data_IF_800982348382
#
_entry.id   IF_800982348382
#
_cell.length_a   1.000
_cell.length_b   1.000
_cell.length_c   1.000
_cell.angle_alpha   90.00
_cell.angle_beta   90.00
_cell.angle_gamma   90.00
#
_symmetry.space_group_name_H-M   'P 1'
#
loop_
_entity.id
_entity.type
_entity.pdbx_description
1 polymer ?
#
# COMPACT_ATOMS: atom_id res chain seq x y z
N UNK A 1 -16.53 29.51 51.83
CA UNK A 1 -16.88 28.82 50.76
C UNK A 1 -16.44 28.55 49.88
N UNK A 2 -15.45 28.12 49.27
CA UNK A 2 -14.70 28.63 47.42
C UNK A 2 -15.33 27.40 46.39
N UNK A 3 -16.04 28.06 45.71
CA UNK A 3 -16.34 27.26 44.68
C UNK A 3 -15.43 26.78 43.79
N UNK A 4 -15.32 25.75 43.68
CA UNK A 4 -14.18 24.93 42.74
C UNK A 4 -14.92 24.57 41.23
N UNK A 5 -14.71 25.54 40.41
CA UNK A 5 -14.76 25.22 38.59
C UNK A 5 -13.98 24.21 37.99
N UNK A 6 -13.90 22.90 38.31
CA UNK A 6 -13.38 21.60 37.35
C UNK A 6 -13.99 21.55 36.08
N UNK A 7 -13.42 22.80 34.69
CA UNK A 7 -12.90 22.74 33.37
C UNK A 7 -12.76 21.48 33.22
N UNK A 8 -13.35 20.66 32.73
CA UNK A 8 -12.78 19.35 32.19
C UNK A 8 -11.90 19.80 30.38
N UNK A 9 -10.66 19.58 31.15
CA UNK A 9 -9.88 19.84 30.05
C UNK A 9 -9.69 18.08 29.54
N UNK A 10 -10.17 17.92 28.33
CA UNK A 10 -10.05 16.89 28.19
C UNK A 10 -8.62 16.69 26.84
N UNK A 11 -7.89 15.50 27.24
CA UNK A 11 -6.82 15.80 26.78
C UNK A 11 -7.35 15.28 25.37
N UNK A 12 -5.91 16.09 24.25
CA UNK A 12 -6.43 15.84 22.91
C UNK A 12 -6.11 14.29 22.57
N UNK A 13 -7.20 13.37 22.55
CA UNK A 13 -7.04 12.27 21.63
C UNK A 13 -6.22 12.04 20.24
N UNK A 14 -5.04 11.66 20.35
CA UNK A 14 -4.24 11.12 19.81
C UNK A 14 -5.09 10.42 18.67
N UNK A 15 -5.24 11.46 17.01
CA UNK A 15 -6.20 10.87 16.39
C UNK A 15 -5.42 9.32 15.95
N UNK A 16 -5.87 8.25 15.57
CA UNK A 16 -5.47 7.16 15.47
C UNK A 16 -4.98 7.68 13.93
N UNK A 17 -3.66 7.89 13.75
CA UNK A 17 -3.12 7.92 12.02
C UNK A 17 -3.55 6.93 11.41
N UNK A 18 -4.47 6.86 10.12
CA UNK A 18 -4.82 6.71 9.37
C UNK A 18 -3.99 6.09 8.69
N UNK A 19 -3.54 4.84 8.38
CA UNK A 19 -2.57 4.65 7.20
C UNK A 19 -3.28 4.41 5.89
N UNK A 20 -2.41 5.23 5.31
CA UNK A 20 -3.10 6.01 4.00
C UNK A 20 -1.81 6.22 2.95
N UNK A 21 -1.91 6.06 1.68
CA UNK A 21 -0.99 5.83 0.50
C UNK A 21 -0.92 7.20 0.10
N UNK A 22 -1.74 8.16 0.60
CA UNK A 22 -1.59 9.42 0.39
C UNK A 22 -0.24 10.21 -0.13
N UNK A 23 0.90 10.18 0.60
CA UNK A 23 2.51 10.30 0.33
C UNK A 23 2.88 9.87 -0.71
N UNK A 24 2.87 8.56 -1.24
CA UNK A 24 3.46 7.42 -2.05
C UNK A 24 3.01 7.37 -3.47
N UNK A 25 1.14 7.84 -3.17
CA UNK A 25 0.91 8.22 -4.53
C UNK A 25 1.34 9.96 -5.10
N UNK A 26 1.55 10.68 -3.99
CA UNK A 26 1.64 12.12 -4.82
C UNK A 26 3.03 11.97 -4.83
N UNK A 27 4.02 11.21 -4.27
CA UNK A 27 5.53 10.91 -5.02
C UNK A 27 5.12 10.53 -6.18
N UNK A 28 4.72 9.31 -6.43
CA UNK A 28 4.95 9.06 -7.88
C UNK A 28 4.05 9.55 -8.77
N UNK A 29 2.67 10.53 -8.35
CA UNK A 29 2.56 11.65 -9.99
C UNK A 29 3.44 12.54 -9.30
N UNK A 30 4.71 12.99 -9.19
CA UNK A 30 5.08 13.78 -9.43
C UNK A 30 6.73 13.76 -10.08
N UNK A 31 6.60 12.34 -10.06
CA UNK A 31 7.65 11.56 -10.99
C UNK A 31 7.38 11.45 -12.65
N UNK A 32 6.16 11.81 -12.36
CA UNK A 32 5.30 11.39 -14.37
C UNK A 32 4.75 12.95 -14.76
N UNK A 33 4.36 13.41 -13.86
CA UNK A 33 3.94 15.10 -14.00
C UNK A 33 4.03 16.14 -12.35
N UNK A 34 4.63 16.86 -12.76
CA UNK A 34 5.67 17.82 -11.80
C UNK A 34 4.51 18.99 -11.60
N UNK A 35 3.22 19.02 -12.13
CA UNK A 35 2.52 20.52 -12.52
C UNK A 35 1.23 20.12 -12.00
N UNK A 36 0.53 18.95 -12.23
CA UNK A 36 -0.32 18.29 -12.20
C UNK A 36 -0.55 17.98 -10.65
N UNK A 37 -1.93 17.91 -10.21
CA UNK A 37 -2.54 17.71 -8.55
C UNK A 37 -3.38 16.63 -8.35
N UNK A 38 -3.71 15.86 -7.51
CA UNK A 38 -5.45 15.50 -6.90
C UNK A 38 -5.86 16.00 -6.35
N UNK A 39 -7.13 16.41 -6.53
CA UNK A 39 -8.30 16.68 -5.69
C UNK A 39 -8.06 15.87 -4.20
N UNK A 40 -8.83 16.11 -3.02
CA UNK A 40 -8.82 15.48 -1.93
C UNK A 40 -9.76 13.98 -2.23
N UNK A 41 -10.77 14.20 -3.08
CA UNK A 41 -11.76 12.99 -3.72
C UNK A 41 -10.79 12.41 -4.12
N UNK A 42 -9.96 12.39 -5.15
CA UNK A 42 -9.04 11.73 -5.97
C UNK A 42 -8.40 11.24 -5.38
N UNK A 43 -7.39 11.69 -4.54
CA UNK A 43 -6.43 10.91 -3.26
C UNK A 43 -7.50 9.78 -3.05
N UNK A 44 -8.97 10.23 -2.10
CA UNK A 44 -8.93 8.79 -1.56
C UNK A 44 -9.70 7.88 -3.10
N UNK A 45 -9.79 7.98 -4.36
CA UNK A 45 -10.10 6.77 -4.84
C UNK A 45 -8.76 6.43 -5.28
N UNK A 46 -8.04 7.35 -5.55
CA UNK A 46 -6.68 6.18 -5.80
C UNK A 46 -6.36 5.39 -4.60
N UNK A 47 -6.12 6.12 -2.97
CA UNK A 47 -6.12 5.53 -1.99
C UNK A 47 -6.67 4.04 -1.85
N UNK A 48 -7.86 4.10 -2.27
CA UNK A 48 -8.70 3.07 -2.66
C UNK A 48 -8.55 1.44 -3.43
N UNK A 49 -7.89 2.35 -4.33
CA UNK A 49 -7.64 1.57 -5.36
C UNK A 49 -6.38 0.68 -5.04
N UNK A 50 -5.26 1.40 -4.63
CA UNK A 50 -3.99 0.40 -3.87
C UNK A 50 -4.51 -0.31 -3.10
N UNK A 51 -5.35 -0.46 -2.01
CA UNK A 51 -5.70 -1.15 -1.13
C UNK A 51 -6.23 -2.38 -1.64
N UNK A 52 -7.38 -1.99 -2.69
CA UNK A 52 -7.83 -3.17 -3.50
C UNK A 52 -7.09 -4.07 -4.31
N UNK A 53 -6.27 -3.55 -4.94
CA UNK A 53 -4.99 -4.38 -5.49
C UNK A 53 -4.18 -5.03 -4.73
N UNK A 54 -3.73 -4.26 -3.72
CA UNK A 54 -2.96 -5.06 -2.21
C UNK A 54 -3.77 -5.96 -1.58
N UNK A 55 -5.24 -5.70 -1.27
CA UNK A 55 -5.99 -7.21 -0.93
C UNK A 55 -5.82 -8.34 -1.85
N UNK A 56 -6.13 -8.11 -2.99
CA UNK A 56 -6.32 -8.79 -4.22
C UNK A 56 -4.90 -9.79 -4.49
N UNK A 57 -3.81 -9.23 -4.40
CA UNK A 57 -2.58 -9.48 -4.71
C UNK A 57 -2.23 -10.56 -3.02
N UNK A 58 -2.47 -10.16 -2.19
CA UNK A 58 -2.43 -10.47 -0.83
C UNK A 58 -3.11 -11.71 -0.47
N UNK A 59 -4.22 -12.01 -1.12
CA UNK A 59 -5.16 -12.87 -0.98
C UNK A 59 -4.74 -14.06 -1.63
N UNK A 60 -4.32 -14.03 -3.07
CA UNK A 60 -3.79 -14.79 -4.27
C UNK A 60 -2.20 -15.66 -3.75
N UNK A 61 -1.63 -14.69 -3.32
CA UNK A 61 -0.25 -15.10 -2.56
C UNK A 61 -0.32 -15.86 -1.41
N UNK A 62 -1.79 -15.56 -0.87
CA UNK A 62 -1.72 -16.65 0.65
C UNK A 62 -2.21 -17.75 0.29
N UNK A 63 -3.20 -17.79 -0.93
CA UNK A 63 -3.60 -19.00 -1.50
C UNK A 63 -2.89 -19.94 -1.84
N UNK A 64 -1.72 -19.34 -2.87
CA UNK A 64 -0.51 -20.29 -3.64
C UNK A 64 0.39 -20.52 -2.77
N UNK A 65 0.32 -20.06 -1.18
CA UNK A 65 1.19 -20.33 -0.34
C UNK A 65 0.75 -21.73 0.68
N UNK A 66 -0.67 -21.88 0.80
CA UNK A 66 -1.42 -22.69 0.99
C UNK A 66 -1.27 -23.67 0.42
N UNK A 67 -1.52 -23.82 -0.94
CA UNK A 67 -1.64 -24.58 -1.69
C UNK A 67 -0.13 -25.64 -2.27
N UNK A 68 1.38 -24.61 -2.41
CA UNK A 68 2.34 -25.22 -1.86
C UNK A 68 2.96 -25.93 -0.64
N UNK A 69 1.77 -25.73 0.61
CA UNK A 69 2.05 -26.81 1.61
C UNK A 69 3.39 -26.03 2.34
N UNK A 70 3.51 -24.36 1.51
CA UNK A 70 4.49 -23.72 2.45
C UNK A 70 4.16 -22.75 3.84
N UNK A 71 4.99 -22.70 4.72
CA UNK A 71 4.67 -21.69 6.06
C UNK A 71 5.15 -20.29 5.46
N UNK A 72 6.10 -20.06 4.39
CA UNK A 72 6.61 -18.39 4.80
C UNK A 72 6.01 -18.32 3.23
N UNK A 73 5.76 -17.28 2.84
CA UNK A 73 5.31 -16.43 1.22
C UNK A 73 6.71 -15.64 0.64
N UNK A 74 6.99 -16.38 -0.12
CA UNK A 74 8.37 -15.70 -0.84
C UNK A 74 8.08 -14.33 -1.88
N UNK A 75 8.90 -14.50 -2.48
CA UNK A 75 8.80 -13.40 -3.60
C UNK A 75 8.36 -14.29 -4.93
N UNK A 76 8.42 -15.14 -5.05
CA UNK A 76 7.89 -16.58 -6.02
C UNK A 76 6.33 -16.10 -6.11
N UNK A 77 5.78 -16.52 -4.74
CA UNK A 77 4.04 -16.77 -4.65
C UNK A 77 3.28 -15.25 -5.26
N UNK A 78 4.26 -13.89 -4.54
CA UNK A 78 3.57 -13.06 -5.05
C UNK A 78 3.80 -12.70 -6.59
N UNK A 79 4.96 -13.15 -7.31
CA UNK A 79 5.00 -12.54 -8.82
C UNK A 79 3.84 -13.94 -9.13
N UNK A 80 3.61 -15.10 -8.97
CA UNK A 80 2.59 -15.68 -9.29
C UNK A 80 1.07 -15.31 -9.19
N UNK A 81 0.52 -14.45 -8.09
CA UNK A 81 -0.28 -13.62 -7.54
C UNK A 81 -0.38 -12.71 -8.85
N UNK A 82 0.59 -12.12 -8.98
CA UNK A 82 0.57 -10.90 -10.27
C UNK A 82 0.24 -11.15 -11.04
N UNK A 83 0.74 -12.28 -12.00
CA UNK A 83 0.71 -13.09 -13.03
C UNK A 83 -0.97 -13.65 -13.34
N UNK A 84 -1.93 -14.06 -11.85
CA UNK A 84 -2.91 -14.59 -12.03
C UNK A 84 -4.04 -13.21 -11.90
N UNK A 85 -3.35 -11.81 -11.50
CA UNK A 85 -4.23 -11.05 -11.10
C UNK A 85 -4.78 -10.09 -12.13
N UNK A 86 -3.09 -9.41 -12.85
CA UNK A 86 -2.71 -8.35 -13.94
C UNK A 86 -3.26 -8.94 -15.41
N UNK A 87 -3.82 -8.58 -16.35
CA UNK A 87 -4.00 -8.59 -17.42
C UNK A 87 -2.52 -8.40 -18.21
N UNK A 88 -2.44 -9.23 -19.41
CA UNK A 88 -1.23 -8.66 -20.50
C UNK A 88 -0.07 -8.31 -20.03
N UNK A 89 0.32 -7.06 -20.72
CA UNK A 89 0.81 -6.24 -20.76
C UNK A 89 1.37 -5.82 -18.87
N UNK A 90 0.31 -5.27 -18.23
CA UNK A 90 0.57 -5.07 -17.63
C UNK A 90 1.32 -5.51 -16.14
N UNK A 91 0.72 -7.42 -16.37
CA UNK A 91 1.91 -8.06 -15.36
C UNK A 91 2.92 -7.99 -15.75
N UNK A 92 3.45 -7.73 -17.04
CA UNK A 92 4.90 -7.89 -17.56
C UNK A 92 6.00 -6.91 -16.62
N UNK A 93 5.13 -5.66 -17.44
CA UNK A 93 5.53 -4.42 -16.46
C UNK A 93 5.82 -4.48 -14.83
N UNK A 94 4.87 -5.08 -13.91
CA UNK A 94 4.34 -5.16 -12.85
C UNK A 94 5.59 -5.80 -12.20
N UNK A 95 6.13 -7.07 -12.81
CA UNK A 95 6.88 -8.12 -12.74
C UNK A 95 8.40 -7.78 -12.33
N UNK A 96 8.33 -6.91 -13.74
CA UNK A 96 9.75 -6.12 -14.12
C UNK A 96 9.96 -5.32 -13.28
N UNK A 97 9.23 -4.48 -12.52
CA UNK A 97 9.35 -3.45 -11.55
C UNK A 97 9.55 -4.11 -10.06
N UNK A 98 9.33 -5.39 -9.70
CA UNK A 98 9.21 -5.72 -8.88
C UNK A 98 10.32 -6.92 -8.56
N UNK A 99 10.94 -7.63 -9.81
CA UNK A 99 11.94 -7.91 -9.83
C UNK A 99 13.26 -7.00 -9.67
N UNK A 100 13.06 -5.69 -10.25
CA UNK A 100 13.97 -4.35 -9.77
C UNK A 100 14.60 -4.18 -8.77
N UNK A 101 13.55 -4.13 -8.13
CA UNK A 101 13.06 -3.88 -6.30
C UNK A 101 13.45 -4.23 -5.95
N UNK A 102 13.56 -6.01 -5.92
CA UNK A 102 14.17 -7.11 -5.19
C UNK A 102 15.61 -7.03 -5.30
N UNK A 103 16.27 -6.94 -6.19
CA UNK A 103 17.42 -6.93 -6.78
C UNK A 103 18.33 -5.81 -6.57
N UNK A 104 17.24 -4.60 -6.18
CA UNK A 104 17.75 -3.34 -5.21
C UNK A 104 18.43 -3.55 -4.03
N UNK A 105 16.82 -4.22 -3.35
CA UNK A 105 17.31 -4.43 -1.90
C UNK A 105 18.59 -4.80 -1.96
N UNK A 106 18.55 -6.34 -2.35
CA UNK A 106 19.35 -7.20 -2.31
C UNK A 106 21.14 -6.62 -2.46
N UNK A 107 21.55 -5.64 -3.05
CA UNK A 107 22.18 -4.99 -3.50
C UNK A 107 22.69 -3.76 -2.51
N UNK A 108 21.94 -3.19 -1.75
CA UNK A 108 21.81 -2.23 -0.69
C UNK A 108 22.02 -2.83 0.34
N UNK A 109 22.00 -4.27 0.87
CA UNK A 109 23.01 -4.74 1.84
C UNK A 109 24.28 -4.93 1.63
#
# INVERSE_FOLDING_TARGET
>A
MAKINRSSTSAPSRRKQKQTFNRYIYKTLKQIHKDIGFSTKGMAVMSSFVNDIFERLAVEAASLTRHNKAQTMSSREIQTAVRLSLPGELAKHAMAEGTKAVARLAASK
#
